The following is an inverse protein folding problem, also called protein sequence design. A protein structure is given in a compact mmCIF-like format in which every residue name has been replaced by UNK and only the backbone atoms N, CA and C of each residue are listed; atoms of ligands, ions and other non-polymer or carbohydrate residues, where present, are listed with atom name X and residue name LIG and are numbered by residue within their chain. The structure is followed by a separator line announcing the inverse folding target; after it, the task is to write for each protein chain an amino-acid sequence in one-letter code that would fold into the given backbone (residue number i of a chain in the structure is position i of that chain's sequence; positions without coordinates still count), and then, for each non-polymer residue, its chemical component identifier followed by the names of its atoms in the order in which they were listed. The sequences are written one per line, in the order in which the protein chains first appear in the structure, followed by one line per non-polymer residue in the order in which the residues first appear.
data_IF_976089359577
#
_entry.id   IF_976089359577
#
_cell.length_a   1.000
_cell.length_b   1.000
_cell.length_c   1.000
_cell.angle_alpha   90.00
_cell.angle_beta   90.00
_cell.angle_gamma   90.00
#
_symmetry.space_group_name_H-M   'P 1'
#
loop_
_entity.id
_entity.type
_entity.pdbx_description
1 polymer ?
#
# COMPACT_ATOMS: atom_id res chain seq x y z
N UNK A 1 -27.80 42.09 -8.92
CA UNK A 1 -27.80 40.98 -8.12
C UNK A 1 -25.88 41.38 -7.56
N UNK A 2 -26.22 41.57 -6.29
CA UNK A 2 -25.20 42.13 -5.87
C UNK A 2 -24.00 40.91 -5.74
N UNK A 3 -23.03 41.13 -6.11
CA UNK A 3 -21.53 40.13 -5.96
C UNK A 3 -21.72 39.74 -4.51
N UNK A 4 -22.02 40.54 -3.38
CA UNK A 4 -21.99 40.03 -1.94
C UNK A 4 -22.41 38.56 -1.82
N UNK A 5 -23.72 38.71 -2.40
CA UNK A 5 -25.12 37.20 -2.08
C UNK A 5 -24.48 36.27 -3.26
N UNK A 6 -23.92 36.49 -4.32
CA UNK A 6 -23.45 35.73 -5.00
C UNK A 6 -22.07 34.95 -4.06
N UNK A 7 -21.11 35.58 -3.37
CA UNK A 7 -20.17 35.15 -2.42
C UNK A 7 -20.48 34.48 -1.31
N UNK A 8 -21.38 35.34 -0.85
CA UNK A 8 -22.51 34.22 0.22
C UNK A 8 -23.47 33.17 0.18
N UNK A 9 -23.66 32.92 -1.11
CA UNK A 9 -24.47 31.98 -1.86
C UNK A 9 -22.89 30.59 -1.91
N UNK A 10 -22.36 31.04 -2.68
CA UNK A 10 -20.70 30.12 -2.77
C UNK A 10 -20.62 29.63 -1.59
N UNK A 11 -19.99 30.29 -0.57
CA UNK A 11 -19.47 29.85 0.56
C UNK A 11 -20.21 29.34 1.38
N UNK A 12 -21.87 29.34 1.64
CA UNK A 12 -22.96 28.56 1.43
C UNK A 12 -22.79 27.16 0.98
N UNK A 13 -23.34 26.68 -0.14
CA UNK A 13 -22.96 25.91 -1.05
C UNK A 13 -21.53 25.13 -0.68
N UNK A 14 -20.60 25.43 -0.63
CA UNK A 14 -19.24 25.23 0.07
C UNK A 14 -19.40 24.71 1.77
N UNK A 15 -19.77 25.61 1.99
CA UNK A 15 -20.44 25.00 3.42
C UNK A 15 -21.06 23.38 3.38
N UNK A 16 -22.36 23.49 2.98
CA UNK A 16 -23.42 22.40 2.87
C UNK A 16 -22.66 21.10 2.08
N UNK A 17 -22.11 21.72 1.07
CA UNK A 17 -21.00 20.35 0.50
C UNK A 17 -20.08 19.75 1.16
N UNK A 18 -19.06 20.29 2.19
CA UNK A 18 -18.40 19.85 2.87
C UNK A 18 -19.05 19.46 5.11
N UNK A 19 -20.15 19.83 4.79
CA UNK A 19 -20.97 19.92 6.33
C UNK A 19 -20.86 18.35 6.04
N UNK A 20 -21.22 17.29 5.65
CA UNK A 20 -21.38 16.03 5.87
C UNK A 20 -19.87 15.35 6.57
N UNK A 21 -19.16 15.76 5.80
CA UNK A 21 -17.74 15.30 6.18
C UNK A 21 -17.24 15.40 7.46
N UNK A 22 -17.52 16.94 7.75
CA UNK A 22 -17.27 17.96 9.45
C UNK A 22 -18.44 17.00 9.97
N UNK A 23 -19.29 16.37 9.96
CA UNK A 23 -19.98 16.13 10.71
C UNK A 23 -20.19 14.20 11.28
N UNK A 24 -19.51 13.78 10.00
CA UNK A 24 -18.65 12.32 9.82
C UNK A 24 -16.98 12.44 10.50
N UNK A 25 -16.22 13.05 10.38
CA UNK A 25 -14.98 13.25 10.93
C UNK A 25 -15.43 13.63 12.57
N UNK A 26 -16.38 14.41 13.22
CA UNK A 26 -16.69 14.68 14.46
C UNK A 26 -16.82 13.26 15.14
N UNK A 27 -17.91 12.60 14.31
CA UNK A 27 -18.26 11.42 14.95
C UNK A 27 -17.08 10.15 14.95
N UNK A 28 -16.46 10.42 14.28
CA UNK A 28 -15.37 9.10 14.35
C UNK A 28 -14.43 9.64 15.15
N UNK A 29 -14.05 10.86 15.26
CA UNK A 29 -13.00 11.26 16.58
C UNK A 29 -13.99 11.27 18.28
N UNK A 30 -15.21 11.13 18.18
CA UNK A 30 -15.89 10.95 19.39
C UNK A 30 -15.68 9.46 19.24
N UNK A 31 -15.76 8.40 18.33
CA UNK A 31 -15.30 7.04 18.48
C UNK A 31 -14.00 6.77 18.53
N UNK A 32 -13.22 7.50 18.15
CA UNK A 32 -11.83 7.54 18.27
C UNK A 32 -11.47 7.85 19.87
N UNK A 33 -11.93 8.88 20.16
CA UNK A 33 -11.70 8.93 21.52
C UNK A 33 -11.84 7.88 22.95
N UNK A 34 -12.62 6.43 22.62
CA UNK A 34 -12.95 5.33 23.36
C UNK A 34 -12.14 4.49 22.78
N UNK A 35 -11.00 4.82 22.45
CA UNK A 35 -9.85 3.57 21.57
C UNK A 35 -8.57 4.30 22.68
N UNK A 36 -8.08 3.51 23.16
CA UNK A 36 -6.64 4.21 23.70
C UNK A 36 -5.98 4.25 22.38
N UNK A 37 -4.98 5.07 22.45
CA UNK A 37 -4.05 5.13 21.50
C UNK A 37 -3.14 6.90 21.57
N UNK A 38 -1.99 6.79 20.49
CA UNK A 38 -0.88 8.41 20.53
C UNK A 38 -1.68 9.17 20.43
N UNK A 39 -1.54 10.54 21.28
CA UNK A 39 -1.41 12.08 20.37
C UNK A 39 -1.38 12.19 19.07
N UNK A 40 -2.30 13.55 19.14
CA UNK A 40 -1.81 13.77 17.68
C UNK A 40 -0.13 14.51 17.49
N UNK A 41 0.87 14.57 18.70
CA UNK A 41 1.78 15.00 19.07
C UNK A 41 2.95 13.58 18.71
N UNK A 42 2.58 13.09 19.53
CA UNK A 42 3.48 11.57 19.29
C UNK A 42 3.71 11.21 17.69
N UNK A 43 2.30 11.19 16.93
CA UNK A 43 2.14 10.98 15.98
C UNK A 43 3.20 11.76 14.63
N UNK A 44 3.00 13.30 15.14
CA UNK A 44 4.26 14.08 13.83
C UNK A 44 5.22 13.77 14.06
N UNK A 45 5.96 13.52 15.09
CA UNK A 45 7.46 13.13 16.15
C UNK A 45 7.56 11.83 15.29
N UNK A 46 6.83 10.63 15.87
CA UNK A 46 7.21 9.97 15.04
C UNK A 46 7.74 9.48 13.70
N UNK A 47 6.42 10.09 13.10
CA UNK A 47 6.77 10.72 11.37
C UNK A 47 7.50 11.09 10.71
N UNK A 48 8.24 11.67 11.42
CA UNK A 48 9.87 12.19 11.11
C UNK A 48 11.03 10.97 11.30
N UNK A 49 10.64 10.23 12.10
CA UNK A 49 12.05 9.22 12.31
C UNK A 49 11.55 7.99 11.44
N UNK A 50 10.45 7.82 10.30
CA UNK A 50 10.81 6.78 9.78
C UNK A 50 10.54 5.06 9.78
N UNK A 51 10.44 4.89 11.28
CA UNK A 51 10.58 3.49 11.39
C UNK A 51 9.49 3.13 12.11
N UNK A 52 8.38 3.07 10.92
CA UNK A 52 6.74 2.72 11.33
C UNK A 52 6.25 1.48 12.40
N UNK A 53 7.06 0.73 12.23
CA UNK A 53 6.83 -0.82 12.50
C UNK A 53 7.74 -0.82 13.77
N UNK A 54 8.69 -0.66 14.32
CA UNK A 54 9.42 0.28 15.97
C UNK A 54 8.35 0.51 16.33
N UNK A 55 7.83 1.94 16.14
CA UNK A 55 6.37 2.46 17.11
C UNK A 55 5.60 2.28 16.82
N UNK A 56 4.93 0.95 15.56
CA UNK A 56 3.66 0.62 16.18
C UNK A 56 3.78 -0.61 16.76
N UNK A 57 4.80 -1.46 17.19
CA UNK A 57 5.80 -2.11 18.14
C UNK A 57 5.26 -1.69 19.33
N UNK A 58 5.82 -0.29 19.88
CA UNK A 58 5.98 0.34 21.19
C UNK A 58 4.80 0.73 21.40
N UNK A 59 4.12 1.39 20.14
CA UNK A 59 2.38 1.30 20.52
C UNK A 59 1.50 0.07 20.95
N UNK A 60 1.82 -0.80 20.75
CA UNK A 60 1.22 -2.38 21.42
C UNK A 60 1.84 -2.49 22.62
N UNK A 61 2.96 -2.01 23.23
CA UNK A 61 3.61 -2.59 24.16
C UNK A 61 3.05 -1.51 25.56
N UNK A 62 2.69 -0.34 24.85
CA UNK A 62 1.97 1.33 25.64
C UNK A 62 0.85 0.95 26.07
N UNK A 63 -0.40 0.46 24.95
CA UNK A 63 -1.83 0.63 24.35
C UNK A 63 -2.25 -0.73 24.95
N UNK A 64 -1.62 -1.71 24.77
CA UNK A 64 -2.05 -3.50 24.58
C UNK A 64 -2.55 -3.68 23.26
N UNK A 65 -3.20 -5.01 23.53
CA UNK A 65 -3.86 -5.37 21.74
C UNK A 65 -4.55 -5.02 20.81
N UNK A 66 -5.58 -3.47 21.78
CA UNK A 66 -5.96 -2.44 20.49
C UNK A 66 -5.54 -1.33 20.67
N UNK A 67 -5.62 -0.74 19.74
CA UNK A 67 -5.13 0.75 19.62
C UNK A 67 -5.47 1.45 18.71
N UNK A 68 -5.74 2.80 18.57
CA UNK A 68 -5.84 3.62 17.41
C UNK A 68 -4.23 4.48 16.77
N UNK A 69 -4.20 4.48 15.98
CA UNK A 69 -3.67 5.31 14.94
C UNK A 69 -4.29 6.59 14.32
N UNK A 70 -4.10 7.97 14.24
CA UNK A 70 -4.37 8.67 13.07
C UNK A 70 -3.35 8.63 11.98
N UNK A 71 -3.82 8.09 10.59
CA UNK A 71 -3.17 8.42 9.52
C UNK A 71 -3.82 9.57 8.49
N UNK A 72 -3.05 10.79 9.08
CA UNK A 72 -3.96 11.61 8.17
C UNK A 72 -5.23 11.92 8.46
N UNK A 73 -6.40 12.10 7.87
CA UNK A 73 -7.72 12.55 8.42
C UNK A 73 -8.47 10.63 8.54
N UNK A 74 -7.32 9.91 8.26
CA UNK A 74 -8.27 8.50 8.36
C UNK A 74 -7.70 7.82 9.41
N UNK A 75 -8.49 7.26 10.16
CA UNK A 75 -8.43 6.32 11.65
C UNK A 75 -8.61 5.38 11.38
N UNK A 76 -6.90 4.15 12.31
CA UNK A 76 -7.05 2.98 12.04
C UNK A 76 -6.85 2.73 13.45
N UNK A 77 -7.75 1.23 13.51
CA UNK A 77 -7.50 0.65 14.63
C UNK A 77 -6.59 -0.68 14.26
N UNK A 78 -6.04 -1.12 15.07
CA UNK A 78 -4.76 -1.86 15.25
C UNK A 78 -5.43 -3.52 16.44
N UNK A 79 -5.72 -4.35 15.72
CA UNK A 79 -5.94 -5.53 16.26
C UNK A 79 -5.40 -6.94 16.22
N UNK A 80 -4.10 -6.67 17.48
CA UNK A 80 -3.45 -7.56 17.71
C UNK A 80 -3.53 -8.99 18.34
N UNK A 81 -5.04 -9.02 19.10
CA UNK A 81 -4.87 -10.56 19.22
C UNK A 81 -5.97 -11.05 18.77
N UNK A 82 -5.40 -12.41 18.57
CA UNK A 82 -5.78 -13.67 17.53
C UNK A 82 -6.61 -13.89 17.21
N UNK A 83 -7.96 -13.59 18.38
CA UNK A 83 -9.34 -13.90 18.41
C UNK A 83 -10.12 -12.82 17.79
N UNK A 84 -9.60 -11.40 17.84
CA UNK A 84 -10.12 -10.29 17.18
C UNK A 84 -9.80 -10.47 15.76
N UNK A 85 -8.38 -10.56 15.37
CA UNK A 85 -7.62 -11.04 14.50
C UNK A 85 -8.69 -12.11 13.22
N UNK A 86 -8.83 -13.12 14.16
CA UNK A 86 -9.82 -14.39 13.52
C UNK A 86 -11.16 -13.74 13.24
N UNK A 87 -11.81 -13.28 14.03
CA UNK A 87 -13.47 -12.29 13.64
C UNK A 87 -13.51 -12.00 12.61
N UNK A 88 -12.36 -10.44 12.25
CA UNK A 88 -12.38 -9.92 11.69
C UNK A 88 -12.34 -10.25 10.12
N UNK A 89 -10.73 -11.43 9.86
CA UNK A 89 -10.82 -12.14 8.76
C UNK A 89 -11.80 -12.96 8.18
N UNK A 90 -12.59 -13.61 9.40
CA UNK A 90 -13.49 -14.81 8.67
C UNK A 90 -14.37 -14.25 8.09
N UNK A 91 -15.24 -13.26 8.37
CA UNK A 91 -16.09 -12.25 8.29
C UNK A 91 -16.50 -12.00 6.54
N UNK A 92 -17.16 -12.99 5.87
CA UNK A 92 -17.52 -12.45 4.34
C UNK A 92 -17.80 -11.23 4.05
N UNK A 93 -18.75 -10.92 5.11
CA UNK A 93 -19.11 -9.38 4.81
C UNK A 93 -18.29 -8.00 5.09
N UNK A 94 -17.23 -8.36 5.26
CA UNK A 94 -16.35 -7.24 5.63
C UNK A 94 -15.29 -7.00 4.47
N UNK A 95 -16.16 -7.58 3.26
CA UNK A 95 -14.76 -7.40 1.55
C UNK A 95 -14.14 -6.20 1.49
N UNK A 96 -15.09 -4.94 2.17
CA UNK A 96 -14.77 -3.55 1.59
C UNK A 96 -13.52 -3.39 2.01
N UNK A 97 -12.37 -2.68 1.38
CA UNK A 97 -10.93 -2.43 1.19
C UNK A 97 -10.93 -0.81 1.93
N UNK A 98 -10.15 -0.68 2.70
CA UNK A 98 -9.92 0.72 3.51
C UNK A 98 -9.49 1.67 2.39
N UNK A 99 -9.16 3.04 2.32
CA UNK A 99 -9.08 3.91 1.59
C UNK A 99 -7.38 4.19 1.33
N UNK A 100 -6.79 3.14 2.09
CA UNK A 100 -5.75 2.85 1.91
C UNK A 100 -5.22 2.32 0.55
N UNK A 101 -6.32 1.17 0.06
CA UNK A 101 -6.00 0.39 -1.07
C UNK A 101 -6.53 1.94 -2.08
N UNK A 102 -7.13 2.56 -2.30
CA UNK A 102 -7.66 3.46 -2.99
C UNK A 102 -6.13 4.32 -4.14
N UNK A 103 -5.57 4.36 -2.61
CA UNK A 103 -4.14 4.86 -2.95
C UNK A 103 -3.43 4.25 -3.66
N UNK A 104 -3.86 2.94 -3.84
CA UNK A 104 -3.15 1.94 -4.89
C UNK A 104 -3.52 1.57 -5.96
N UNK A 105 -4.91 2.13 -6.69
CA UNK A 105 -5.18 2.07 -7.60
C UNK A 105 -4.95 3.13 -8.55
N UNK A 106 -4.31 4.01 -8.76
CA UNK A 106 -3.05 4.07 -10.12
C UNK A 106 -2.67 3.86 -10.61
N UNK A 107 -2.18 2.65 -9.68
CA UNK A 107 -1.27 2.28 -10.32
C UNK A 107 -1.52 0.65 -10.72
N UNK A 108 -2.15 -0.28 -9.73
CA UNK A 108 -3.10 -1.08 -9.97
C UNK A 108 -4.48 -1.48 -10.43
N UNK A 109 -4.79 0.06 -10.77
CA UNK A 109 -5.97 -0.06 -11.14
C UNK A 109 -6.97 -0.81 -9.86
N UNK A 110 -8.60 -1.12 -10.93
CA UNK A 110 -9.90 -1.63 -10.31
C UNK A 110 -9.21 -3.36 -10.46
N UNK A 111 -8.64 -4.35 -9.56
CA UNK A 111 -8.10 -5.58 -9.66
C UNK A 111 -8.73 -6.46 -8.10
N UNK A 112 -8.08 -7.37 -8.60
CA UNK A 112 -8.27 -8.09 -7.28
C UNK A 112 -7.78 -7.62 -6.03
N UNK A 113 -6.82 -7.16 -5.93
CA UNK A 113 -6.61 -6.29 -4.37
C UNK A 113 -7.38 -4.90 -3.96
N UNK A 114 -7.78 -4.29 -5.34
CA UNK A 114 -8.86 -2.89 -4.78
C UNK A 114 -10.37 -3.01 -5.13
N UNK A 115 -10.56 -4.13 -5.60
CA UNK A 115 -11.89 -4.31 -5.46
C UNK A 115 -12.63 -5.20 -4.58
N UNK A 116 -14.10 -5.13 -4.32
CA UNK A 116 -14.33 -5.20 -3.26
C UNK A 116 -15.84 -6.30 -3.80
N UNK A 117 -16.87 -6.97 -2.85
CA UNK A 117 -17.39 -7.34 -3.07
C UNK A 117 -18.07 -8.38 -3.92
N UNK A 118 -18.76 -8.07 -4.78
CA UNK A 118 -19.32 -8.93 -6.14
C UNK A 118 -18.26 -8.78 -6.94
N UNK A 119 -17.80 -7.81 -7.51
CA UNK A 119 -16.44 -7.64 -8.26
C UNK A 119 -15.07 -8.16 -7.71
N UNK A 120 -15.22 -8.32 -6.76
CA UNK A 120 -13.88 -9.09 -6.22
C UNK A 120 -13.91 -10.69 -6.37
N UNK A 121 -14.96 -10.90 -5.75
CA UNK A 121 -15.87 -12.70 -6.03
C UNK A 121 -15.76 -13.06 -7.07
N UNK A 122 -15.92 -12.15 -8.42
CA UNK A 122 -15.89 -12.46 -9.71
C UNK A 122 -14.55 -13.12 -10.02
N UNK A 123 -13.74 -11.72 -9.84
CA UNK A 123 -12.32 -11.82 -9.98
C UNK A 123 -11.37 -12.87 -9.30
N UNK A 124 -12.03 -13.05 -7.93
CA UNK A 124 -11.33 -14.06 -7.30
C UNK A 124 -11.51 -15.51 -8.02
N UNK A 125 -12.95 -15.61 -8.66
CA UNK A 125 -13.30 -16.70 -8.68
C UNK A 125 -12.36 -17.32 -10.07
N UNK A 126 -12.41 -16.12 -11.06
CA UNK A 126 -11.73 -16.33 -12.16
C UNK A 126 -10.24 -17.25 -12.32
N UNK A 127 -9.18 -16.33 -11.15
CA UNK A 127 -7.99 -16.29 -10.82
C UNK A 127 -7.45 -17.82 -10.10
N UNK A 128 -8.27 -17.93 -8.76
CA UNK A 128 -8.11 -19.32 -8.71
C UNK A 128 -7.47 -20.39 -9.01
N UNK A 129 -8.38 -20.93 -10.67
CA UNK A 129 -7.55 -22.28 -11.35
C UNK A 129 -6.07 -21.99 -11.70
N UNK A 130 -5.81 -20.74 -11.09
CA UNK A 130 -4.16 -20.48 -11.94
C UNK A 130 -3.26 -20.74 -10.92
N UNK A 131 -3.71 -20.36 -10.18
CA UNK A 131 -2.92 -21.36 -8.41
C UNK A 131 -2.83 -22.51 -7.93
N UNK A 132 -3.87 -23.48 -8.87
CA UNK A 132 -4.13 -25.02 -8.44
C UNK A 132 -2.64 -25.89 -8.63
N UNK A 133 -2.42 -26.58 -7.67
CA UNK A 133 -1.61 -27.56 -7.36
C UNK A 133 -0.60 -27.74 -8.84
N UNK A 134 -1.67 -27.74 -9.37
CA UNK A 134 -1.14 -28.60 -10.85
C UNK A 134 -0.14 -27.90 -12.09
N UNK A 135 -0.89 -26.48 -11.75
CA UNK A 135 -0.77 -25.45 -12.32
C UNK A 135 0.88 -24.81 -12.15
N UNK A 136 0.65 -25.01 -10.26
CA UNK A 136 2.01 -24.63 -9.20
C UNK A 136 3.58 -25.69 -9.67
N UNK A 137 3.04 -26.89 -9.92
CA UNK A 137 4.47 -27.78 -10.49
C UNK A 137 4.54 -27.38 -11.99
N UNK A 138 3.97 -26.76 -12.95
CA UNK A 138 4.32 -26.20 -14.38
C UNK A 138 5.79 -25.23 -13.96
N UNK A 139 5.24 -24.16 -12.85
CA UNK A 139 6.08 -23.20 -12.45
C UNK A 139 7.72 -23.83 -11.85
N UNK A 140 7.71 -25.01 -11.73
CA UNK A 140 9.43 -25.81 -11.09
C UNK A 140 10.44 -25.30 -12.03
N UNK A 141 10.32 -25.49 -13.18
CA UNK A 141 11.48 -25.16 -14.74
C UNK A 141 11.49 -23.83 -15.06
N UNK A 142 11.12 -22.96 -14.78
CA UNK A 142 11.02 -20.97 -15.02
C UNK A 142 11.62 -20.43 -13.68
N UNK A 143 10.91 -21.57 -12.34
CA UNK A 143 11.59 -21.22 -11.07
C UNK A 143 13.71 -21.39 -11.09
N UNK A 144 13.82 -22.80 -11.43
CA UNK A 144 14.84 -23.09 -11.41
C UNK A 144 15.53 -22.38 -12.32
N UNK A 145 15.31 -22.25 -13.87
CA UNK A 145 16.17 -21.24 -14.61
C UNK A 145 16.38 -19.92 -14.09
N UNK A 146 15.61 -19.40 -13.27
CA UNK A 146 15.56 -18.41 -12.75
C UNK A 146 16.78 -18.27 -11.52
N UNK A 147 16.70 -19.42 -11.13
CA UNK A 147 17.40 -19.77 -9.37
C UNK A 147 18.83 -19.63 -10.07
N UNK A 148 19.34 -20.39 -11.38
CA UNK A 148 20.63 -20.62 -11.65
C UNK A 148 21.41 -18.86 -11.74
N UNK A 149 20.20 -18.63 -12.81
CA UNK A 149 20.90 -16.95 -12.56
C UNK A 149 21.47 -16.28 -11.55
N UNK A 150 20.28 -16.33 -10.48
CA UNK A 150 20.67 -15.91 -9.37
C UNK A 150 21.98 -16.30 -8.42
N UNK A 151 22.18 -17.46 -8.22
CA UNK A 151 23.25 -18.29 -8.04
C UNK A 151 24.40 -17.73 -8.68
N UNK A 152 24.47 -18.12 -9.90
CA UNK A 152 25.49 -17.23 -11.24
C UNK A 152 25.95 -15.67 -10.52
N UNK A 153 25.11 -14.65 -10.14
CA UNK A 153 24.89 -13.40 -9.75
C UNK A 153 25.98 -13.23 -8.04
N UNK A 154 25.41 -14.28 -7.47
CA UNK A 154 25.41 -14.34 -6.20
C UNK A 154 26.99 -14.99 -5.42
N UNK A 155 27.53 -16.29 -6.82
CA UNK A 155 29.15 -16.83 -6.87
C UNK A 155 29.58 -15.50 -6.85
N UNK A 156 29.72 -14.58 -7.72
CA UNK A 156 30.77 -13.20 -8.31
C UNK A 156 30.73 -12.64 -7.09
N UNK A 157 30.01 -12.43 -6.07
CA UNK A 157 29.82 -11.43 -4.49
C UNK A 157 30.07 -12.93 -3.10
N UNK A 158 30.64 -13.80 -3.35
CA UNK A 158 31.40 -14.83 -2.58
C UNK A 158 32.79 -14.85 -2.53
N UNK A 159 33.15 -13.60 -2.61
CA UNK A 159 34.41 -12.74 -1.75
C UNK A 159 35.00 -12.90 -0.47
N UNK A 160 34.02 -13.51 0.92
CA UNK A 160 34.00 -13.56 1.85
C UNK A 160 33.21 -11.94 2.87
N UNK A 161 33.00 -10.88 2.05
CA UNK A 161 33.06 -9.69 2.37
C UNK A 161 31.22 -9.51 2.07
N UNK A 162 30.35 -8.70 2.76
CA UNK A 162 29.27 -8.68 3.40
C UNK A 162 28.58 -7.75 2.19
N UNK A 163 27.17 -8.26 2.13
CA UNK A 163 27.07 -7.28 0.61
C UNK A 163 25.32 -7.42 0.66
N UNK A 164 24.35 -6.59 0.29
CA UNK A 164 22.85 -6.44 0.46
C UNK A 164 22.70 -7.50 -0.66
N UNK A 165 21.73 -8.18 -0.05
CA UNK A 165 21.00 -9.34 -0.92
C UNK A 165 19.66 -8.93 -1.36
N UNK A 166 19.65 -7.97 -0.90
CA UNK A 166 18.04 -7.54 -1.38
C UNK A 166 17.19 -7.03 -2.67
N UNK A 167 18.15 -6.79 -3.25
CA UNK A 167 18.40 -6.25 -4.78
C UNK A 167 18.22 -7.71 -5.77
N UNK A 168 19.04 -8.56 -5.31
CA UNK A 168 19.05 -9.51 -6.31
C UNK A 168 17.92 -10.43 -5.88
N UNK A 169 17.14 -10.51 -4.78
CA UNK A 169 16.59 -11.43 -4.43
C UNK A 169 14.93 -10.62 -5.13
N UNK A 170 14.99 -9.19 -5.21
CA UNK A 170 13.78 -8.32 -5.89
C UNK A 170 14.18 -8.79 -7.40
N UNK A 171 15.21 -9.56 -8.06
CA UNK A 171 15.18 -9.32 -9.42
C UNK A 171 14.75 -10.76 -9.52
N UNK A 172 14.98 -11.58 -8.90
CA UNK A 172 14.91 -12.93 -8.81
C UNK A 172 13.31 -12.64 -8.83
N UNK A 173 12.52 -12.68 -7.84
CA UNK A 173 11.36 -12.55 -7.58
C UNK A 173 10.26 -11.75 -8.87
N UNK A 174 10.80 -11.34 -9.27
CA UNK A 174 10.48 -10.25 -10.60
C UNK A 174 10.51 -11.09 -11.96
N UNK A 175 11.55 -11.65 -12.15
CA UNK A 175 11.78 -12.57 -13.37
C UNK A 175 10.95 -13.68 -13.01
N UNK A 176 11.03 -14.55 -12.08
CA UNK A 176 10.08 -15.61 -11.64
C UNK A 176 8.45 -15.29 -12.03
N UNK A 177 8.35 -14.45 -11.46
CA UNK A 177 6.33 -13.74 -11.43
C UNK A 177 6.22 -13.57 -13.20
N UNK A 178 7.16 -12.88 -13.47
CA UNK A 178 6.58 -12.70 -15.23
C UNK A 178 7.13 -13.94 -16.03
N UNK A 179 7.54 -14.98 -15.65
CA UNK A 179 7.77 -16.29 -16.51
C UNK A 179 6.84 -17.05 -16.26
N UNK A 180 6.50 -17.09 -15.09
CA UNK A 180 5.37 -18.12 -14.57
C UNK A 180 3.55 -17.76 -14.88
N UNK A 181 4.12 -16.25 -14.41
CA UNK A 181 2.32 -16.00 -14.37
C UNK A 181 2.33 -15.29 -15.80
N UNK A 182 3.14 -14.38 -16.87
CA UNK A 182 2.77 -13.90 -17.59
C UNK A 182 3.33 -14.81 -18.86
N UNK A 183 3.72 -15.84 -18.60
CA UNK A 183 5.36 -16.46 -19.58
C UNK A 183 5.95 -15.50 -20.28
N UNK A 184 6.12 -14.28 -19.73
CA UNK A 184 7.35 -13.14 -20.28
C UNK A 184 8.71 -13.61 -19.67
N UNK A 185 9.74 -14.23 -20.40
CA UNK A 185 11.10 -13.69 -19.96
C UNK A 185 11.63 -12.47 -20.04
N UNK A 186 11.69 -11.44 -19.04
CA UNK A 186 12.03 -10.11 -18.29
C UNK A 186 13.53 -9.58 -18.33
N UNK A 187 14.29 -10.93 -17.59
CA UNK A 187 15.91 -11.00 -17.53
C UNK A 187 16.15 -9.90 -16.38
N UNK A 188 15.37 -9.33 -15.79
CA UNK A 188 15.42 -8.24 -14.86
C UNK A 188 16.97 -8.59 -13.98
N UNK A 189 17.16 -9.47 -13.85
CA UNK A 189 18.26 -9.58 -12.86
C UNK A 189 19.73 -9.63 -14.11
N UNK A 190 19.78 -9.55 -15.14
CA UNK A 190 20.51 -9.47 -16.44
C UNK A 190 20.46 -8.09 -16.73
N UNK A 191 19.25 -6.74 -16.66
CA UNK A 191 18.29 -5.76 -16.91
C UNK A 191 18.23 -5.10 -15.62
N UNK A 192 19.19 -5.25 -14.78
CA UNK A 192 18.50 -4.46 -13.31
C UNK A 192 18.59 -2.79 -13.22
N UNK A 193 19.34 -2.29 -14.17
CA UNK A 193 18.66 -0.94 -14.88
C UNK A 193 17.31 -0.29 -15.55
N UNK A 194 16.67 -1.68 -15.67
CA UNK A 194 15.75 -1.75 -17.07
C UNK A 194 14.83 -0.31 -16.85
N UNK A 195 13.91 0.12 -17.43
CA UNK A 195 13.21 1.66 -16.86
C UNK A 195 11.80 1.12 -16.26
N UNK A 196 11.36 -0.35 -16.92
CA UNK A 196 10.17 -0.75 -15.72
C UNK A 196 10.79 -1.48 -14.41
N UNK A 197 12.00 -1.70 -14.11
CA UNK A 197 12.67 -2.09 -12.92
C UNK A 197 12.61 -1.31 -11.67
N UNK A 198 12.96 0.09 -12.28
CA UNK A 198 13.10 1.37 -11.80
C UNK A 198 11.36 2.17 -11.63
N UNK A 199 10.60 2.06 -12.43
CA UNK A 199 9.34 2.51 -12.52
C UNK A 199 8.11 1.58 -11.40
N UNK A 200 8.91 0.35 -11.09
CA UNK A 200 8.86 -0.13 -10.24
C UNK A 200 8.91 0.05 -8.54
N UNK A 201 10.12 0.21 -8.83
CA UNK A 201 11.25 0.59 -7.25
C UNK A 201 10.94 1.33 -7.11
N UNK A 202 10.48 2.86 -7.50
CA UNK A 202 9.62 4.35 -7.61
C UNK A 202 8.44 4.31 -7.13
N UNK A 203 7.40 3.57 -7.66
CA UNK A 203 6.14 3.87 -7.19
C UNK A 203 5.77 2.96 -6.04
N UNK A 204 6.43 2.08 -5.91
CA UNK A 204 6.48 1.23 -4.33
C UNK A 204 7.26 2.12 -3.25
N UNK A 205 8.27 2.84 -3.57
CA UNK A 205 8.86 3.45 -2.50
C UNK A 205 7.57 4.99 -2.27
N UNK A 206 7.40 5.59 -3.28
CA UNK A 206 6.59 6.65 -3.66
C UNK A 206 5.10 5.91 -2.84
N UNK A 207 4.52 5.33 -3.14
CA UNK A 207 3.14 4.49 -2.58
C UNK A 207 3.40 4.44 -0.98
N UNK A 208 4.40 3.65 -0.75
CA UNK A 208 4.58 3.06 0.88
C UNK A 208 4.68 4.58 1.62
N UNK A 209 5.62 5.78 0.94
CA UNK A 209 5.81 7.42 2.09
C UNK A 209 4.25 7.62 1.88
N UNK A 210 3.76 7.59 0.94
CA UNK A 210 2.26 8.18 0.65
C UNK A 210 1.16 7.52 2.21
N UNK A 211 1.63 6.12 1.87
CA UNK A 211 -0.03 5.39 3.00
C UNK A 211 0.93 5.98 4.26
N UNK A 212 2.01 5.87 4.60
CA UNK A 212 2.52 6.41 5.89
C UNK A 212 2.70 7.57 6.42
N UNK A 213 3.09 8.71 5.61
CA UNK A 213 2.80 10.07 5.85
C UNK A 213 1.39 10.65 5.83
N UNK A 214 1.61 11.68 6.98
CA UNK A 214 0.41 12.54 7.34
C UNK A 214 0.10 13.41 6.87
N UNK A 215 1.43 14.13 5.81
CA UNK A 215 0.37 15.40 4.87
C UNK A 215 0.44 14.72 3.44
N UNK A 216 1.33 13.47 2.86
CA UNK A 216 0.85 12.98 1.71
C UNK A 216 -0.30 12.42 1.84
N UNK A 217 -1.32 11.95 2.43
CA UNK A 217 -2.50 11.59 2.43
C UNK A 217 -3.51 12.85 2.02
N UNK A 218 -3.50 14.04 2.20
CA UNK A 218 -4.23 15.00 1.77
C UNK A 218 -3.86 15.32 0.33
N UNK A 219 -4.87 14.82 -0.73
CA UNK A 219 -4.09 14.59 -2.51
C UNK A 219 -4.11 16.12 -2.43
N UNK A 220 -4.56 17.07 -1.93
CA UNK A 220 -4.55 18.84 -2.59
C UNK A 220 -2.81 19.02 -2.23
N UNK A 221 -2.48 18.64 -1.00
CA UNK A 221 -0.70 18.67 -0.86
C UNK A 221 0.47 18.07 -1.42
N UNK A 222 -0.65 16.68 -1.77
CA UNK A 222 0.32 15.56 -2.65
C UNK A 222 0.71 15.69 -3.90
N UNK A 223 -0.44 16.39 -4.28
CA UNK A 223 -0.42 16.71 -6.00
C UNK A 223 1.29 18.18 -5.67
N UNK A 224 1.30 18.73 -4.94
CA UNK A 224 2.46 19.50 -5.15
C UNK A 224 3.85 19.28 -4.84
N UNK A 225 3.86 17.95 -4.37
CA UNK A 225 5.42 17.96 -3.93
C UNK A 225 5.80 16.72 -4.69
N UNK A 226 7.61 16.54 -5.05
CA UNK A 226 8.24 15.68 -5.88
C UNK A 226 7.74 14.50 -6.10
N UNK A 227 7.30 14.21 -4.85
CA UNK A 227 6.60 12.37 -4.67
C UNK A 227 5.76 12.36 -5.92
N UNK A 228 4.67 13.25 -6.21
CA UNK A 228 3.64 13.11 -7.23
C UNK A 228 4.16 12.90 -8.44
N UNK A 229 5.54 13.76 -8.62
CA UNK A 229 5.99 14.29 -9.80
C UNK A 229 6.59 12.45 -10.52
N UNK A 230 7.32 12.06 -9.46
CA UNK A 230 8.45 10.54 -9.69
C UNK A 230 7.01 9.75 -10.19
N UNK A 231 5.78 9.75 -9.28
CA UNK A 231 4.55 8.86 -9.58
C UNK A 231 4.52 8.86 -10.75
N UNK A 232 4.44 10.00 -11.43
CA UNK A 232 3.28 9.98 -12.95
C UNK A 232 4.41 9.76 -13.92
N UNK A 233 6.20 10.22 -13.41
CA UNK A 233 7.03 9.60 -14.62
C UNK A 233 7.12 8.04 -14.23
N UNK A 234 6.98 7.51 -13.55
CA UNK A 234 7.08 6.27 -13.36
C UNK A 234 5.48 5.43 -13.43
N UNK A 235 4.54 5.65 -13.88
CA UNK A 235 3.51 5.51 -14.56
C UNK A 235 3.35 5.74 -15.49
N UNK A 236 3.93 6.28 -16.41
CA UNK A 236 4.12 6.25 -17.95
C UNK A 236 4.33 5.32 -18.57
N UNK A 237 5.52 4.33 -17.41
CA UNK A 237 6.22 2.78 -18.04
C UNK A 237 5.64 2.05 -17.45
N UNK A 238 4.80 1.40 -16.35
CA UNK A 238 3.88 0.85 -15.92
C UNK A 238 2.63 0.44 -16.47
#
# INVERSE_FOLDING_TARGET
MNALALIAFALWALFMRYLPHIVEFLRIRKFASTIPGPSIGELIENAKKGQILAWLNSLYKKHGTVFRVWLGKDLTVFFSDPEDVRQILSNNKLLRKSKNYELTEVWLGKGLLTSANEAWQRRRKLLTPAFHFRILGEFKEPMEDNCQILISKLREKANGEQFDIYPYITLFALDAISETAMGLKKNAQMQSESEYVKAVQTICRVLYKRLFSFWHRFDLIYRFTDAYKESNEALKVL
#
